data_IF_751137119307
#
_entry.id   IF_751137119307
#
_cell.length_a   1.000
_cell.length_b   1.000
_cell.length_c   1.000
_cell.angle_alpha   90.00
_cell.angle_beta   90.00
_cell.angle_gamma   90.00
#
_symmetry.space_group_name_H-M   'P 1'
#
loop_
_entity.id
_entity.type
_entity.pdbx_description
1 polymer ?
#
# COMPACT_ATOMS: atom_id res chain seq x y z
N UNK A 1 -44.65 -6.40 57.58
CA UNK A 1 -44.66 -5.23 56.68
C UNK A 1 -43.32 -5.25 56.33
N UNK A 2 -42.30 -5.83 55.73
CA UNK A 2 -42.34 -5.54 54.52
C UNK A 2 -42.28 -4.21 53.90
N UNK A 3 -41.28 -3.58 54.14
CA UNK A 3 -40.56 -2.82 53.13
C UNK A 3 -38.47 -3.12 53.35
N UNK A 4 -38.06 -4.09 52.69
CA UNK A 4 -37.74 -3.05 51.36
C UNK A 4 -36.83 -2.90 50.88
N UNK A 5 -35.97 -3.86 50.95
CA UNK A 5 -34.31 -4.36 50.42
C UNK A 5 -34.42 -2.73 49.45
N UNK A 6 -33.44 -2.19 49.61
CA UNK A 6 -33.35 -1.08 48.27
C UNK A 6 -31.58 -1.73 47.89
N UNK A 7 -31.70 -2.52 47.07
CA UNK A 7 -30.93 -3.12 46.30
C UNK A 7 -30.68 -1.99 45.08
N UNK A 8 -29.70 -0.75 45.48
CA UNK A 8 -28.84 0.25 44.63
C UNK A 8 -28.02 -1.36 43.61
N UNK A 9 -28.63 -1.24 42.71
CA UNK A 9 -28.58 -1.82 41.11
C UNK A 9 -27.75 -0.71 40.88
N UNK A 10 -26.20 -0.73 41.13
CA UNK A 10 -25.57 0.18 40.47
C UNK A 10 -24.62 -0.53 39.42
N UNK A 11 -25.71 -0.20 38.39
CA UNK A 11 -25.78 -0.81 37.06
C UNK A 11 -24.14 -0.05 36.77
N UNK A 12 -22.82 0.01 36.75
CA UNK A 12 -21.79 -0.10 36.44
C UNK A 12 -21.90 -0.40 34.92
N UNK A 13 -22.63 0.44 34.16
CA UNK A 13 -22.04 0.35 32.31
C UNK A 13 -20.76 0.89 32.73
N UNK A 14 -19.85 -0.19 32.81
CA UNK A 14 -18.45 0.05 32.15
C UNK A 14 -19.06 0.06 30.59
N UNK A 15 -18.76 1.33 30.16
CA UNK A 15 -18.74 1.66 28.80
C UNK A 15 -16.90 1.56 28.65
N UNK A 16 -17.16 0.37 28.31
CA UNK A 16 -15.90 -0.01 27.35
C UNK A 16 -15.45 1.23 25.78
N UNK A 17 -15.60 2.03 26.50
CA UNK A 17 -15.37 2.86 25.01
C UNK A 17 -13.59 2.00 24.39
N UNK A 18 -14.35 1.49 23.33
CA UNK A 18 -13.35 0.93 22.30
C UNK A 18 -12.57 2.31 22.37
N UNK A 19 -11.43 2.87 22.35
CA UNK A 19 -11.07 3.78 21.44
C UNK A 19 -10.41 3.34 20.43
N UNK A 20 -10.98 3.63 19.02
CA UNK A 20 -10.74 3.28 17.92
C UNK A 20 -9.16 4.07 18.19
N UNK A 21 -8.14 3.20 17.88
CA UNK A 21 -6.91 3.60 17.47
C UNK A 21 -7.06 3.60 16.20
N UNK A 22 -7.32 4.89 15.74
CA UNK A 22 -7.33 5.53 13.89
C UNK A 22 -5.61 5.11 13.70
N UNK A 23 -5.59 4.37 12.96
CA UNK A 23 -4.14 3.76 12.44
C UNK A 23 -4.35 4.28 11.07
N UNK A 24 -3.48 5.35 10.83
CA UNK A 24 -3.13 5.90 9.51
C UNK A 24 -2.90 4.89 8.77
N UNK A 25 -3.80 4.89 8.07
CA UNK A 25 -4.14 3.52 6.72
C UNK A 25 -3.14 4.89 5.54
N UNK A 26 -1.84 4.37 5.00
CA UNK A 26 -1.47 5.18 3.86
C UNK A 26 -2.39 4.00 2.89
N UNK A 27 -3.68 4.97 2.25
CA UNK A 27 -4.47 4.33 1.27
C UNK A 27 -4.27 5.57 0.32
N UNK A 28 -4.35 4.65 -1.12
CA UNK A 28 -3.98 5.95 -2.06
C UNK A 28 -4.55 5.25 -3.20
N UNK A 29 -4.80 5.70 -4.34
CA UNK A 29 -5.49 6.02 -6.29
C UNK A 29 -4.49 5.97 -6.81
N UNK A 30 -3.51 5.48 -7.63
CA UNK A 30 -2.96 6.12 -8.73
C UNK A 30 -3.14 5.35 -10.07
N UNK A 31 -3.18 6.01 -11.15
CA UNK A 31 -3.18 5.06 -12.29
C UNK A 31 -1.73 4.38 -12.61
N UNK A 32 -1.56 3.33 -13.51
CA UNK A 32 -0.73 2.34 -13.32
C UNK A 32 -0.23 3.28 -15.40
N UNK A 33 0.82 2.42 -15.27
CA UNK A 33 1.56 2.87 -16.97
C UNK A 33 0.78 2.55 -18.03
N UNK A 34 -0.16 2.00 -17.79
CA UNK A 34 -0.86 1.07 -18.80
C UNK A 34 -2.71 2.21 -18.41
N UNK A 35 -2.81 3.19 -17.48
CA UNK A 35 -3.72 3.56 -17.26
C UNK A 35 -4.90 3.55 -16.80
N UNK A 36 -4.52 1.67 -15.89
CA UNK A 36 -5.48 1.55 -15.58
C UNK A 36 -5.87 2.17 -14.03
N UNK A 37 -6.53 2.40 -13.25
CA UNK A 37 -6.89 2.74 -11.83
C UNK A 37 -6.82 1.87 -11.19
N UNK A 38 -5.59 2.17 -9.92
CA UNK A 38 -5.10 0.97 -8.49
C UNK A 38 -5.65 1.66 -7.50
N UNK A 39 -6.32 1.22 -6.86
CA UNK A 39 -6.80 1.16 -5.39
C UNK A 39 -5.47 0.40 -4.50
N UNK A 40 -4.97 1.20 -3.69
CA UNK A 40 -4.37 0.26 -2.60
C UNK A 40 -5.28 -0.30 -1.88
N UNK A 41 -6.05 0.51 -1.26
CA UNK A 41 -7.50 -0.30 -0.60
C UNK A 41 -7.68 -1.32 -1.08
N UNK A 42 -7.63 -1.98 -2.38
CA UNK A 42 -7.74 -3.13 -3.21
C UNK A 42 -6.87 -4.18 -2.49
N UNK A 43 -5.90 -3.95 -1.66
CA UNK A 43 -5.25 -4.75 -1.65
C UNK A 43 -4.63 -5.06 -0.08
N UNK A 44 -5.02 -4.02 0.82
CA UNK A 44 -4.90 -3.51 2.20
C UNK A 44 -5.54 -4.67 3.01
N UNK A 45 -4.71 -5.16 3.93
CA UNK A 45 -5.32 -6.23 4.78
C UNK A 45 -5.77 -7.91 4.49
N UNK A 46 -5.43 -7.83 2.62
CA UNK A 46 -5.39 -8.82 2.17
C UNK A 46 -4.43 -9.43 1.64
N UNK A 47 -3.67 -8.69 1.53
CA UNK A 47 -2.31 -8.67 1.05
C UNK A 47 -0.56 -8.50 1.28
N UNK A 48 0.19 -9.19 1.20
CA UNK A 48 1.97 -8.55 1.57
C UNK A 48 2.14 -7.45 0.20
N UNK A 49 2.20 -6.42 0.92
CA UNK A 49 2.14 -5.75 -0.19
C UNK A 49 3.95 -5.08 -0.40
N UNK A 50 4.75 -5.37 -1.37
CA UNK A 50 5.72 -4.89 -1.59
C UNK A 50 5.75 -3.91 -2.50
N UNK A 51 6.39 -2.52 -2.03
CA UNK A 51 6.69 -1.26 -2.85
C UNK A 51 8.37 -1.08 -2.64
N UNK A 52 8.75 -0.84 -4.34
CA UNK A 52 9.80 -0.20 -4.57
C UNK A 52 9.48 1.41 -5.08
N UNK A 53 9.99 2.51 -4.74
CA UNK A 53 9.79 3.60 -4.84
C UNK A 53 11.42 4.20 -6.15
N UNK A 54 10.81 4.97 -7.47
CA UNK A 54 11.97 4.85 -8.30
C UNK A 54 11.56 5.88 -9.17
N UNK A 55 12.73 6.40 -9.79
CA UNK A 55 12.40 7.17 -11.18
C UNK A 55 13.38 7.41 -12.18
N UNK A 56 12.97 7.88 -13.04
CA UNK A 56 14.29 7.02 -14.39
C UNK A 56 15.64 7.87 -14.42
N UNK A 57 15.99 8.87 -13.75
CA UNK A 57 16.93 9.82 -12.73
C UNK A 57 17.45 9.20 -11.85
N UNK A 58 16.96 7.92 -11.20
CA UNK A 58 17.54 7.29 -10.09
C UNK A 58 18.02 6.15 -10.64
N UNK A 59 19.64 6.71 -10.19
CA UNK A 59 20.38 5.77 -10.86
C UNK A 59 20.67 4.76 -9.63
N UNK A 60 20.53 4.78 -8.46
CA UNK A 60 20.89 3.76 -7.41
C UNK A 60 19.19 2.75 -7.62
N UNK A 61 18.34 3.41 -8.10
CA UNK A 61 17.12 2.62 -8.25
C UNK A 61 17.41 1.27 -9.39
N UNK A 62 18.49 1.78 -10.40
CA UNK A 62 19.11 0.98 -11.34
C UNK A 62 19.63 -0.12 -11.10
N UNK A 63 20.87 -0.05 -10.22
CA UNK A 63 21.30 -0.92 -9.48
C UNK A 63 20.17 -1.95 -8.83
N UNK A 64 19.46 -1.38 -8.13
CA UNK A 64 18.66 -2.20 -7.34
C UNK A 64 17.67 -3.30 -7.98
N UNK A 65 17.29 -2.96 -9.15
CA UNK A 65 15.87 -3.51 -9.88
C UNK A 65 16.06 -4.98 -10.21
N UNK A 66 17.38 -4.95 -10.60
CA UNK A 66 17.71 -6.78 -10.84
C UNK A 66 17.69 -7.50 -9.78
N UNK A 67 17.66 -7.30 -8.42
CA UNK A 67 17.52 -7.97 -6.84
C UNK A 67 16.00 -7.92 -6.90
N UNK A 68 15.36 -6.80 -7.25
CA UNK A 68 13.82 -6.67 -6.64
C UNK A 68 13.02 -8.06 -8.04
N UNK A 69 13.68 -7.65 -8.76
CA UNK A 69 12.78 -9.03 -9.94
C UNK A 69 13.06 -10.29 -9.55
N UNK A 70 14.42 -10.83 -8.61
CA UNK A 70 14.82 -11.76 -8.56
C UNK A 70 13.76 -12.13 -6.97
N UNK A 71 13.38 -11.44 -6.30
CA UNK A 71 12.89 -10.99 -5.17
C UNK A 71 11.08 -11.19 -5.50
N UNK A 72 10.80 -10.67 -6.98
CA UNK A 72 9.42 -11.19 -7.64
C UNK A 72 9.28 -11.95 -7.94
N UNK A 73 10.30 -12.89 -8.84
CA UNK A 73 10.33 -14.37 -9.13
C UNK A 73 10.10 -15.41 -8.32
N UNK A 74 10.92 -14.92 -7.00
CA UNK A 74 11.04 -16.04 -5.86
C UNK A 74 9.58 -16.34 -5.03
N UNK A 75 8.48 -15.12 -5.18
CA UNK A 75 7.51 -14.69 -4.65
C UNK A 75 6.26 -15.34 -5.82
N UNK A 76 6.48 -15.22 -7.09
CA UNK A 76 5.89 -15.49 -8.16
C UNK A 76 4.73 -16.34 -7.99
N UNK A 77 5.09 -17.83 -7.36
CA UNK A 77 4.20 -18.50 -6.95
C UNK A 77 2.77 -18.52 -5.66
N UNK A 78 3.48 -17.13 -5.07
CA UNK A 78 2.51 -16.88 -3.68
C UNK A 78 1.54 -16.00 -4.16
N UNK A 79 0.34 -16.11 -4.04
CA UNK A 79 -1.06 -15.51 -4.28
C UNK A 79 -0.93 -14.31 -3.54
N UNK A 80 -0.45 -14.62 -2.50
CA UNK A 80 -0.46 -13.22 -1.29
C UNK A 80 0.20 -12.24 -1.45
N UNK A 81 1.52 -12.04 -2.10
CA UNK A 81 2.18 -11.16 -2.26
C UNK A 81 1.86 -10.36 -3.62
N UNK A 82 2.13 -9.12 -3.61
CA UNK A 82 1.73 -8.15 -4.29
C UNK A 82 3.06 -7.47 -4.95
N UNK A 83 3.45 -7.20 -5.47
CA UNK A 83 4.97 -5.99 -6.10
C UNK A 83 4.22 -5.08 -6.69
N UNK A 84 4.34 -3.30 -6.21
CA UNK A 84 4.46 -2.06 -6.90
C UNK A 84 5.58 -1.49 -7.22
N UNK A 85 5.64 -0.95 -8.21
CA UNK A 85 6.71 -0.25 -8.69
C UNK A 85 5.96 1.40 -8.50
N UNK A 86 6.64 2.33 -7.70
CA UNK A 86 5.96 3.43 -7.57
C UNK A 86 6.95 4.53 -8.41
N UNK A 87 6.33 4.99 -9.43
CA UNK A 87 6.91 5.85 -10.49
C UNK A 87 6.77 7.28 -9.89
N UNK A 88 8.51 8.23 -9.17
CA UNK A 88 7.68 9.24 -8.50
C UNK A 88 7.92 10.45 -9.80
N UNK A 89 6.72 11.06 -10.05
CA UNK A 89 7.14 12.38 -10.72
C UNK A 89 7.80 12.33 -12.09
N UNK A 90 8.27 10.76 -12.90
CA UNK A 90 8.43 10.79 -14.24
C UNK A 90 6.89 10.91 -15.08
N UNK A 91 7.08 11.72 -16.42
CA UNK A 91 6.29 11.43 -17.27
C UNK A 91 5.93 10.26 -18.02
N UNK A 92 4.95 9.98 -18.25
CA UNK A 92 4.73 8.07 -18.47
C UNK A 92 5.43 7.70 -19.69
N UNK A 93 6.01 8.25 -20.53
CA UNK A 93 6.91 8.25 -21.21
C UNK A 93 8.01 7.80 -21.23
N UNK A 94 8.67 8.78 -19.92
CA UNK A 94 9.80 8.42 -19.69
C UNK A 94 10.62 7.57 -18.76
N UNK A 95 9.10 6.81 -17.48
CA UNK A 95 8.93 5.80 -16.91
C UNK A 95 8.88 4.59 -18.01
N UNK A 96 8.33 4.60 -18.95
CA UNK A 96 7.75 2.98 -20.16
C UNK A 96 9.33 3.30 -20.92
N UNK A 97 10.16 4.03 -20.87
CA UNK A 97 11.85 4.21 -21.99
C UNK A 97 12.26 3.33 -20.58
N UNK A 98 12.30 3.73 -19.31
CA UNK A 98 13.13 2.84 -18.34
C UNK A 98 12.98 1.63 -18.40
N UNK A 99 11.57 1.36 -18.29
CA UNK A 99 11.50 -0.28 -17.62
C UNK A 99 11.43 -1.09 -19.07
N UNK A 100 11.26 -0.67 -20.29
CA UNK A 100 11.39 -1.26 -21.51
C UNK A 100 13.25 -1.25 -21.55
N UNK A 101 14.39 -0.90 -21.09
CA UNK A 101 15.17 -0.35 -21.17
C UNK A 101 16.18 -2.24 -20.04
N UNK A 102 15.17 -2.08 -18.62
CA UNK A 102 15.59 -3.25 -17.85
C UNK A 102 15.29 -4.26 -18.16
N UNK A 103 14.03 -4.64 -19.33
CA UNK A 103 13.35 -4.94 -18.99
C UNK A 103 12.31 -5.63 -17.64
N UNK A 104 12.20 -4.79 -17.12
CA UNK A 104 11.61 -4.66 -15.82
C UNK A 104 9.89 -4.32 -15.95
N UNK A 105 9.15 -5.53 -15.16
CA UNK A 105 7.90 -6.57 -15.33
C UNK A 105 7.49 -6.39 -14.27
N UNK A 106 6.74 -5.85 -13.71
CA UNK A 106 5.15 -5.58 -12.46
C UNK A 106 4.37 -4.88 -12.37
N UNK A 107 3.68 -4.50 -11.28
CA UNK A 107 2.55 -3.65 -11.37
C UNK A 107 3.30 -2.09 -11.11
N UNK A 108 3.03 -1.43 -12.36
CA UNK A 108 4.08 -0.07 -12.64
C UNK A 108 2.88 0.80 -11.91
N UNK A 109 2.85 2.11 -10.82
CA UNK A 109 1.71 3.10 -10.29
C UNK A 109 3.00 4.45 -10.89
N UNK A 110 1.90 5.43 -11.15
CA UNK A 110 2.11 6.67 -11.95
C UNK A 110 2.00 7.73 -10.67
N UNK A 111 2.98 8.19 -9.81
CA UNK A 111 3.04 9.28 -8.90
C UNK A 111 3.71 10.44 -9.21
N UNK A 112 3.07 11.12 -10.59
CA UNK A 112 3.03 12.01 -11.19
C UNK A 112 2.88 13.47 -10.73
N UNK A 113 2.20 13.39 -9.38
CA UNK A 113 2.00 14.70 -8.97
C UNK A 113 3.05 14.55 -7.54
N UNK A 114 3.23 13.58 -6.86
CA UNK A 114 4.44 13.45 -5.83
C UNK A 114 3.59 13.07 -4.74
N UNK A 115 2.08 13.09 -4.70
CA UNK A 115 1.20 13.01 -3.81
C UNK A 115 1.42 11.36 -2.79
N UNK A 116 2.33 10.89 -3.17
CA UNK A 116 2.41 9.75 -2.12
C UNK A 116 4.35 9.70 -2.02
N UNK A 117 4.75 9.99 -2.98
CA UNK A 117 6.27 9.82 -2.82
C UNK A 117 6.76 11.02 -2.19
N UNK A 118 6.09 11.79 -1.26
CA UNK A 118 6.65 13.03 -0.22
C UNK A 118 7.82 13.01 0.69
#
# INVERSE_FOLDING_TARGET
>A
MSQGLKIFIFCSLLVITTVGIARATYDFTLSSLNNQSVSLHDFLGRKIIVMNFWASWCDTCEEEMPQLLKLKEKYASDPDVVFFGINAGDSPRAAQKFVDKLNYSYNILMDVDKQVSK
#
